data_IF_263577490939
#
_entry.id   IF_263577490939
#
_cell.length_a   1.000
_cell.length_b   1.000
_cell.length_c   1.000
_cell.angle_alpha   90.00
_cell.angle_beta   90.00
_cell.angle_gamma   90.00
#
_symmetry.space_group_name_H-M   'P 1'
#
loop_
_entity.id
_entity.type
_entity.pdbx_description
1 polymer ?
#
# COMPACT_ATOMS: atom_id res chain seq x y z
N UNK A 1 -27.50 3.40 -39.16
CA UNK A 1 -26.76 2.77 -38.02
C UNK A 1 -27.64 2.63 -36.85
N UNK A 2 -28.13 1.83 -36.61
CA UNK A 2 -29.15 1.27 -35.14
C UNK A 2 -28.66 1.54 -34.27
N UNK A 3 -29.27 2.83 -33.21
CA UNK A 3 -28.55 2.79 -31.89
C UNK A 3 -28.34 1.56 -30.99
N UNK A 4 -28.71 0.60 -31.43
CA UNK A 4 -27.87 -0.97 -30.57
C UNK A 4 -26.56 -1.02 -31.26
N UNK A 5 -26.64 -1.51 -32.49
CA UNK A 5 -25.03 -1.45 -33.18
C UNK A 5 -24.09 -0.35 -32.65
N UNK A 6 -24.90 0.65 -32.56
CA UNK A 6 -23.46 1.89 -32.18
C UNK A 6 -23.16 1.57 -30.07
N UNK A 7 -24.50 1.01 -29.82
CA UNK A 7 -23.90 0.69 -28.37
C UNK A 7 -22.80 -0.89 -28.10
N UNK A 8 -23.39 -1.82 -29.47
CA UNK A 8 -22.71 -2.90 -29.72
C UNK A 8 -21.14 -2.37 -29.55
N UNK A 9 -20.44 -1.67 -30.62
CA UNK A 9 -19.38 -1.08 -31.13
C UNK A 9 -18.70 -0.41 -29.77
N UNK A 10 -19.70 0.43 -29.13
CA UNK A 10 -18.89 1.31 -27.80
C UNK A 10 -18.41 0.24 -27.13
N UNK A 11 -19.36 -0.95 -26.32
CA UNK A 11 -18.90 -2.10 -25.93
C UNK A 11 -17.66 -2.62 -26.00
N UNK A 12 -17.80 -2.88 -27.35
CA UNK A 12 -16.16 -3.52 -27.63
C UNK A 12 -15.03 -2.51 -27.69
N UNK A 13 -15.06 -1.15 -28.42
CA UNK A 13 -13.78 -0.45 -28.12
C UNK A 13 -13.35 -0.44 -26.95
N UNK A 14 -14.62 -0.64 -25.79
CA UNK A 14 -14.18 -0.28 -24.02
C UNK A 14 -13.20 -0.95 -23.61
N UNK A 15 -13.92 -2.41 -23.86
CA UNK A 15 -13.26 -3.48 -23.28
C UNK A 15 -11.89 -4.21 -23.93
N UNK A 16 -12.17 -3.49 -25.69
CA UNK A 16 -10.21 -3.68 -26.16
C UNK A 16 -9.53 -2.42 -25.55
N UNK A 17 -9.93 -1.75 -25.32
CA UNK A 17 -8.74 -0.38 -24.62
C UNK A 17 -7.93 -0.88 -23.04
N UNK A 18 -9.52 -1.73 -22.49
CA UNK A 18 -8.49 -1.91 -21.18
C UNK A 18 -7.83 -2.77 -21.14
N UNK A 19 -7.10 -3.52 -22.33
CA UNK A 19 -5.95 -4.84 -21.98
C UNK A 19 -4.58 -3.85 -22.38
N UNK A 20 -5.09 -2.41 -23.27
CA UNK A 20 -3.95 -1.42 -23.48
C UNK A 20 -3.86 -0.26 -22.38
N UNK A 21 -4.26 -0.65 -20.83
CA UNK A 21 -4.05 -0.06 -20.30
C UNK A 21 -2.84 0.14 -19.77
N UNK A 22 -2.33 1.68 -18.66
CA UNK A 22 -0.86 1.45 -18.61
C UNK A 22 -1.15 0.22 -17.05
N UNK A 23 -2.10 0.53 -16.53
CA UNK A 23 -2.12 -0.14 -15.58
C UNK A 23 -2.32 -2.02 -15.58
N UNK A 24 -2.31 -2.17 -16.87
CA UNK A 24 -2.61 -3.49 -17.00
C UNK A 24 -0.76 -4.04 -17.02
N UNK A 25 -0.15 -3.18 -17.27
CA UNK A 25 1.43 -3.77 -17.30
C UNK A 25 2.07 -3.21 -16.26
N UNK A 26 1.56 -2.26 -15.56
CA UNK A 26 1.82 -2.15 -14.02
C UNK A 26 2.37 -3.67 -13.17
N UNK A 27 3.52 -3.75 -13.12
CA UNK A 27 4.25 -4.91 -11.91
C UNK A 27 4.39 -4.36 -11.16
N UNK A 28 4.08 -5.17 -10.11
CA UNK A 28 4.80 -4.74 -8.74
C UNK A 28 6.18 -4.69 -8.86
N UNK A 29 7.04 -4.09 -7.95
CA UNK A 29 8.48 -3.85 -8.15
C UNK A 29 8.92 -5.52 -7.52
N UNK A 30 10.18 -5.74 -8.36
CA UNK A 30 10.09 -7.25 -8.55
C UNK A 30 11.11 -7.90 -7.38
N UNK A 31 10.79 -6.65 -6.54
CA UNK A 31 11.57 -7.33 -4.77
C UNK A 31 10.85 -8.24 -4.24
N UNK A 32 11.55 -8.65 -3.05
CA UNK A 32 10.52 -9.17 -2.04
C UNK A 32 9.14 -8.67 -1.92
N UNK A 33 9.13 -7.59 -1.92
CA UNK A 33 7.52 -7.02 -1.79
C UNK A 33 7.46 -7.07 -0.18
N UNK A 34 6.45 -6.50 0.69
CA UNK A 34 5.78 -6.56 1.78
C UNK A 34 6.06 -7.64 3.17
N UNK A 35 6.58 -8.88 2.21
CA UNK A 35 6.38 -10.04 3.23
C UNK A 35 7.17 -9.97 4.33
N UNK A 36 6.39 -10.61 5.69
CA UNK A 36 6.94 -10.93 6.80
C UNK A 36 8.29 -11.63 6.71
N UNK A 37 9.52 -10.76 7.54
CA UNK A 37 11.06 -11.18 7.04
C UNK A 37 11.40 -10.25 5.72
N UNK A 38 10.86 -9.48 4.77
CA UNK A 38 11.12 -8.70 3.94
C UNK A 38 12.14 -7.24 4.67
N UNK A 39 12.58 -7.46 5.65
CA UNK A 39 13.03 -6.45 6.16
C UNK A 39 15.40 -6.34 6.04
N UNK A 40 15.43 -5.20 5.90
CA UNK A 40 17.03 -5.15 6.32
C UNK A 40 17.40 -5.45 7.54
N UNK A 41 18.99 -5.39 7.54
CA UNK A 41 19.53 -4.88 9.27
C UNK A 41 18.54 -4.19 10.16
N UNK A 42 18.14 -4.74 11.06
CA UNK A 42 17.38 -3.96 12.57
C UNK A 42 18.90 -2.46 12.88
N UNK A 43 18.46 -1.70 12.82
CA UNK A 43 19.29 -0.18 12.62
C UNK A 43 18.76 0.28 13.89
N UNK A 44 20.13 0.45 14.93
CA UNK A 44 19.80 1.06 16.70
C UNK A 44 19.02 2.41 15.66
N UNK A 45 18.10 3.15 17.01
CA UNK A 45 18.06 4.66 16.73
C UNK A 45 18.72 5.12 18.01
N UNK A 46 19.68 6.15 17.59
CA UNK A 46 20.22 7.08 18.17
C UNK A 46 19.59 7.89 19.33
N UNK A 47 20.58 7.49 20.44
CA UNK A 47 19.76 7.95 21.46
C UNK A 47 19.03 9.57 21.60
N UNK A 48 18.08 9.53 22.27
CA UNK A 48 17.19 10.76 22.44
C UNK A 48 16.13 10.77 20.91
N UNK A 49 16.45 9.96 20.00
CA UNK A 49 15.39 10.16 18.68
C UNK A 49 13.86 10.42 19.34
N UNK A 50 13.12 11.25 18.76
CA UNK A 50 12.18 11.10 19.12
C UNK A 50 11.12 11.01 18.12
N UNK A 51 10.62 9.89 17.90
CA UNK A 51 9.98 9.20 16.86
C UNK A 51 8.87 9.73 16.24
N UNK A 52 8.08 10.39 17.43
CA UNK A 52 7.08 11.33 17.50
C UNK A 52 7.27 12.70 17.66
N UNK A 53 7.98 13.35 17.10
CA UNK A 53 8.13 14.65 16.90
C UNK A 53 7.14 15.74 16.54
N UNK A 54 5.97 16.38 17.48
CA UNK A 54 5.30 16.93 16.98
C UNK A 54 3.91 16.48 16.10
N UNK A 55 3.98 15.13 16.05
CA UNK A 55 2.78 14.10 15.81
C UNK A 55 1.97 14.65 16.25
N UNK A 56 0.94 14.65 16.23
CA UNK A 56 -0.38 15.13 16.56
C UNK A 56 -1.18 13.45 17.44
N UNK A 57 -1.02 13.96 18.66
CA UNK A 57 -2.09 12.18 19.02
C UNK A 57 -3.26 12.65 18.09
N UNK A 58 -3.58 11.53 17.66
CA UNK A 58 -5.21 11.33 16.34
C UNK A 58 -5.31 9.71 16.49
N UNK A 59 -4.76 9.02 16.82
CA UNK A 59 -5.09 7.83 17.77
C UNK A 59 -6.11 7.59 19.14
N UNK A 60 -7.64 6.68 18.73
CA UNK A 60 -7.82 6.16 19.77
C UNK A 60 -7.65 5.89 20.53
N UNK A 61 -7.74 5.96 22.11
CA UNK A 61 -7.05 5.73 23.53
C UNK A 61 -7.47 4.00 23.86
N UNK A 62 -6.88 2.95 22.66
CA UNK A 62 -6.34 1.40 22.99
C UNK A 62 -6.03 1.35 24.42
N UNK A 63 -6.74 0.10 25.09
CA UNK A 63 -6.10 -0.53 26.23
C UNK A 63 -5.49 -1.13 25.59
N UNK A 64 -3.89 -1.13 25.62
CA UNK A 64 -2.37 -2.30 25.04
C UNK A 64 -2.79 -3.41 25.92
N UNK A 65 -3.37 -4.43 25.55
CA UNK A 65 -3.29 -5.52 26.16
C UNK A 65 -2.41 -6.27 26.06
N UNK A 66 -1.10 -6.63 26.97
CA UNK A 66 -0.16 -7.14 26.77
C UNK A 66 1.15 -7.36 27.69
N UNK A 67 1.89 -7.89 27.74
CA UNK A 67 3.52 -7.30 28.61
C UNK A 67 4.05 -6.22 27.16
N UNK A 68 4.92 -5.61 27.86
CA UNK A 68 5.17 -4.75 27.05
C UNK A 68 6.19 -4.62 26.62
N UNK A 69 6.81 -4.69 25.42
CA UNK A 69 8.07 -5.20 24.88
C UNK A 69 9.45 -4.46 25.56
N UNK A 70 10.70 -5.49 25.90
CA UNK A 70 10.92 -5.19 26.26
C UNK A 70 12.37 -4.36 25.80
N UNK A 71 11.96 -3.19 24.65
CA UNK A 71 12.74 -2.23 24.05
C UNK A 71 13.20 -1.34 25.56
N UNK A 72 13.82 -1.45 26.02
CA UNK A 72 14.90 -0.31 26.40
C UNK A 72 14.52 -0.54 27.74
N UNK A 73 15.76 -1.97 28.67
CA UNK A 73 16.23 -1.52 29.41
C UNK A 73 17.11 -1.45 29.62
#
# INVERSE_FOLDING_TARGET
MTPRALIGILVLTAVVSACASPEAARTRGGGPGADPGNHGTVVQLHAGAKIYHKTPCRTVKVKCSGPLPDAGT
#
